data_IF_691493890785
#
_entry.id   IF_691493890785
#
_cell.length_a   1.000
_cell.length_b   1.000
_cell.length_c   1.000
_cell.angle_alpha   90.00
_cell.angle_beta   90.00
_cell.angle_gamma   90.00
#
_symmetry.space_group_name_H-M   'P 1'
#
loop_
_entity.id
_entity.type
_entity.pdbx_description
1 polymer ?
#
# COMPACT_ATOMS: atom_id res chain seq x y z
N UNK A 1 -11.13 -13.45 15.61
CA UNK A 1 -9.67 -14.03 15.08
C UNK A 1 -9.18 -13.52 14.09
N UNK A 2 -8.60 -12.73 14.05
CA UNK A 2 -7.85 -11.54 12.83
C UNK A 2 -6.38 -11.94 12.91
N UNK A 3 -6.02 -12.78 11.77
CA UNK A 3 -4.82 -13.47 11.30
C UNK A 3 -4.04 -12.06 10.29
N UNK A 4 -3.50 -11.50 10.56
CA UNK A 4 -3.23 -10.31 9.72
C UNK A 4 -1.75 -10.85 8.78
N UNK A 5 -2.04 -11.45 7.83
CA UNK A 5 -0.62 -11.62 7.02
C UNK A 5 0.00 -10.58 6.88
N UNK A 6 1.42 -10.97 6.53
CA UNK A 6 2.35 -10.00 5.88
C UNK A 6 2.68 -8.86 5.21
N UNK A 7 2.94 -8.18 5.39
CA UNK A 7 3.11 -6.97 3.93
C UNK A 7 4.27 -7.80 3.40
N UNK A 8 4.14 -8.06 1.54
CA UNK A 8 4.71 -8.27 0.99
C UNK A 8 5.76 -7.19 0.33
N UNK A 9 6.74 -7.22 1.56
CA UNK A 9 7.69 -5.73 1.45
C UNK A 9 8.59 -6.06 -0.18
N UNK A 10 8.52 -7.57 -0.81
CA UNK A 10 9.35 -7.89 -1.69
C UNK A 10 8.05 -6.88 -3.05
N UNK A 11 6.92 -6.82 -2.70
CA UNK A 11 5.85 -6.35 -4.00
C UNK A 11 6.39 -4.77 -4.05
N UNK A 12 6.30 -4.10 -2.76
CA UNK A 12 6.77 -2.55 -2.95
C UNK A 12 8.14 -2.47 -3.22
N UNK A 13 9.17 -2.99 -2.88
CA UNK A 13 10.37 -2.73 -3.15
C UNK A 13 10.49 -3.56 -4.93
N UNK A 14 9.54 -3.72 -5.61
CA UNK A 14 9.72 -3.96 -6.99
C UNK A 14 9.93 -2.46 -7.54
N UNK A 15 8.98 -1.92 -6.59
CA UNK A 15 9.09 -0.20 -7.28
C UNK A 15 10.10 0.54 -7.45
N UNK A 16 11.42 0.19 -6.48
CA UNK A 16 12.80 0.73 -6.58
C UNK A 16 12.82 1.55 -5.32
N UNK A 17 11.70 2.03 -4.54
CA UNK A 17 11.40 2.33 -3.85
C UNK A 17 12.18 4.29 -4.10
N UNK A 18 12.77 4.58 -3.40
CA UNK A 18 13.55 5.98 -3.22
C UNK A 18 14.95 5.94 -3.42
N UNK A 19 15.44 4.99 -4.32
CA UNK A 19 16.54 4.76 -4.84
C UNK A 19 16.45 5.24 -6.26
N UNK A 20 17.38 5.65 -6.89
CA UNK A 20 17.41 6.44 -7.84
C UNK A 20 18.77 6.48 -8.82
N UNK A 21 18.95 6.16 -10.22
CA UNK A 21 20.37 5.59 -11.15
C UNK A 21 21.48 6.27 -10.65
N UNK A 22 21.46 7.25 -9.18
CA UNK A 22 22.68 7.78 -8.83
C UNK A 22 23.08 7.02 -7.66
N UNK A 23 22.28 5.51 -7.06
CA UNK A 23 22.64 5.30 -6.25
C UNK A 23 23.36 3.75 -6.96
N UNK A 24 23.80 3.53 -7.66
CA UNK A 24 24.71 3.04 -8.64
C UNK A 24 26.03 3.07 -8.58
N UNK A 25 26.88 1.90 -8.25
CA UNK A 25 28.37 2.33 -7.85
C UNK A 25 28.90 2.52 -8.72
N UNK A 26 28.97 1.84 -10.15
CA UNK A 26 29.90 1.42 -11.54
C UNK A 26 29.17 2.01 -12.65
N UNK A 27 27.81 2.19 -12.74
CA UNK A 27 27.15 2.59 -13.92
C UNK A 27 26.39 4.28 -13.51
N UNK A 28 27.01 5.08 -12.58
CA UNK A 28 26.17 6.16 -11.87
C UNK A 28 25.26 7.02 -13.24
N UNK A 29 24.39 7.24 -13.09
CA UNK A 29 23.45 8.02 -14.48
C UNK A 29 22.93 7.02 -15.89
N UNK A 30 23.18 6.57 -15.82
CA UNK A 30 22.71 5.25 -16.79
C UNK A 30 21.45 4.45 -16.41
N UNK A 31 20.19 4.54 -16.96
CA UNK A 31 18.95 3.75 -16.69
C UNK A 31 19.20 2.12 -16.06
N UNK A 32 20.42 1.70 -17.42
CA UNK A 32 20.14 0.08 -16.92
C UNK A 32 20.46 -0.39 -15.98
N UNK A 33 21.25 -0.09 -15.05
CA UNK A 33 21.76 -0.25 -14.14
C UNK A 33 20.17 -0.85 -13.21
N UNK A 34 18.46 -0.20 -13.38
CA UNK A 34 17.95 -0.51 -12.51
C UNK A 34 16.60 -1.87 -13.80
N UNK A 35 17.23 -1.96 -14.93
CA UNK A 35 16.34 -2.76 -15.59
C UNK A 35 17.04 -4.08 -16.45
N UNK A 36 17.80 -4.36 -16.41
CA UNK A 36 18.88 -5.53 -16.69
C UNK A 36 20.03 -5.28 -16.15
N UNK A 37 19.94 -6.90 -15.11
CA UNK A 37 21.81 -7.22 -14.11
C UNK A 37 23.10 -7.08 -14.91
N UNK A 38 23.37 -5.77 -15.67
CA UNK A 38 24.76 -5.69 -15.57
C UNK A 38 25.47 -6.29 -14.49
N UNK A 39 26.41 -7.10 -14.18
CA UNK A 39 26.97 -7.45 -12.84
C UNK A 39 26.67 -6.45 -11.31
N UNK A 40 25.81 -7.01 -11.13
CA UNK A 40 25.63 -7.31 -9.27
C UNK A 40 26.14 -5.36 -8.99
N UNK A 41 25.32 -4.30 -9.61
CA UNK A 41 25.60 -3.05 -8.71
C UNK A 41 25.27 -3.33 -7.75
N UNK A 42 26.14 -3.36 -6.74
CA UNK A 42 26.12 -3.62 -5.28
C UNK A 42 25.38 -2.07 -4.49
N UNK A 43 25.51 -1.28 -4.89
CA UNK A 43 25.20 -0.44 -4.22
C UNK A 43 23.80 0.00 -4.68
N UNK A 44 22.71 -0.74 -6.11
CA UNK A 44 21.77 -0.56 -5.85
C UNK A 44 20.98 -1.88 -4.97
N UNK A 45 21.36 -2.95 -4.79
CA UNK A 45 20.79 -3.69 -4.16
C UNK A 45 20.75 -3.74 -2.60
N UNK A 46 21.44 -2.88 -2.15
CA UNK A 46 21.98 -3.10 -1.13
C UNK A 46 20.74 -1.23 -0.65
N UNK A 47 20.19 -0.31 -1.39
CA UNK A 47 19.42 0.84 -1.02
C UNK A 47 18.17 -0.51 -1.89
N UNK A 48 17.96 -1.18 -2.00
CA UNK A 48 16.67 -1.92 -2.38
C UNK A 48 16.52 -2.43 -1.09
N UNK A 49 17.17 -3.34 -1.05
CA UNK A 49 17.01 -3.96 0.68
C UNK A 49 17.13 -3.20 1.93
N UNK A 50 18.08 -2.04 1.97
CA UNK A 50 17.23 -1.16 2.76
C UNK A 50 15.92 -0.59 2.51
N UNK A 51 15.59 -0.04 1.69
CA UNK A 51 13.97 0.38 1.31
C UNK A 51 13.53 -0.46 1.92
N UNK A 52 13.24 -2.10 1.50
CA UNK A 52 12.20 -2.95 1.92
C UNK A 52 12.34 -2.98 2.95
N UNK A 53 13.47 -2.96 4.18
CA UNK A 53 13.31 -3.14 5.59
C UNK A 53 12.47 -1.95 5.93
N UNK A 54 12.90 -0.75 5.58
CA UNK A 54 12.18 0.57 5.94
C UNK A 54 10.62 0.63 5.98
N UNK A 55 10.16 0.14 4.68
CA UNK A 55 8.56 -0.27 4.27
C UNK A 55 8.09 -0.95 5.34
N UNK A 56 8.67 -2.45 5.61
CA UNK A 56 8.12 -3.21 6.18
C UNK A 56 8.24 -2.65 7.96
N UNK A 57 9.29 -1.98 8.26
CA UNK A 57 9.60 -1.23 9.85
C UNK A 57 7.96 -0.28 9.69
N UNK A 58 8.41 0.69 8.32
CA UNK A 58 7.40 1.89 8.41
C UNK A 58 5.53 1.12 9.07
N UNK A 59 5.47 -0.36 8.33
CA UNK A 59 4.41 -0.48 8.32
C UNK A 59 3.76 -1.26 9.62
N UNK A 60 4.30 -1.68 9.72
CA UNK A 60 4.24 -2.34 11.23
C UNK A 60 3.83 -1.51 12.53
N UNK A 61 4.66 -0.16 12.56
CA UNK A 61 4.20 0.90 13.27
C UNK A 61 3.28 1.83 13.08
N UNK A 62 2.78 1.54 11.89
CA UNK A 62 1.65 2.28 11.60
C UNK A 62 0.47 1.69 11.82
N UNK A 63 0.45 -0.19 11.37
CA UNK A 63 -0.83 -0.64 11.93
C UNK A 63 -0.76 -1.27 13.54
N UNK A 64 0.52 -1.28 14.37
CA UNK A 64 -0.03 -1.11 15.80
C UNK A 64 -0.93 0.46 15.99
N UNK A 65 0.17 1.73 15.53
CA UNK A 65 -0.57 2.94 16.03
C UNK A 65 -1.78 2.71 15.64
N UNK A 66 -2.43 2.85 14.47
CA UNK A 66 -3.55 2.07 14.24
C UNK A 66 -4.79 1.17 14.60
N UNK A 67 -4.26 0.25 14.94
CA UNK A 67 -5.13 -0.78 16.11
C UNK A 67 -5.34 -0.24 17.63
N UNK A 68 -4.39 0.80 18.19
CA UNK A 68 -4.21 0.91 18.76
C UNK A 68 -5.14 2.28 19.16
N UNK A 69 -5.49 3.03 18.31
CA UNK A 69 -6.47 3.48 18.09
C UNK A 69 -7.90 3.43 17.85
N UNK A 70 -8.07 2.77 17.05
CA UNK A 70 -9.14 2.03 17.06
C UNK A 70 -9.67 1.17 18.28
N UNK A 71 -8.87 0.61 18.76
CA UNK A 71 -8.89 -0.26 20.57
C UNK A 71 -9.40 0.94 21.46
N UNK A 72 -8.66 2.04 21.24
CA UNK A 72 -9.00 3.14 22.47
C UNK A 72 -10.13 4.10 22.09
N UNK A 73 -10.34 4.27 21.07
CA UNK A 73 -11.32 5.33 20.83
C UNK A 73 -12.64 4.73 20.11
N UNK A 74 -12.72 3.69 19.39
CA UNK A 74 -13.99 2.42 18.82
C UNK A 74 -14.36 1.68 20.00
N UNK A 75 -13.68 1.08 20.89
CA UNK A 75 -13.82 0.29 21.90
C UNK A 75 -14.45 -1.39 21.04
N UNK A 76 -13.75 -1.16 19.56
CA UNK A 76 -13.93 -2.51 18.80
C UNK A 76 -12.64 -3.24 18.69
N UNK A 77 -12.69 -4.27 19.04
CA UNK A 77 -11.22 -5.56 19.06
C UNK A 77 -11.09 -5.78 17.56
N UNK A 78 -10.69 -4.79 16.72
CA UNK A 78 -10.51 -4.82 14.95
C UNK A 78 -9.16 -4.76 14.87
N UNK A 79 -8.44 -5.61 14.13
CA UNK A 79 -6.83 -5.39 13.73
C UNK A 79 -7.03 -4.93 12.31
N UNK A 80 -6.50 -4.41 11.79
CA UNK A 80 -6.62 -3.43 11.06
C UNK A 80 -5.36 -4.35 9.84
N UNK A 81 -5.66 -4.45 8.81
CA UNK A 81 -4.66 -5.59 8.18
C UNK A 81 -4.21 -4.34 6.81
N UNK A 82 -2.85 -4.17 6.22
CA UNK A 82 -2.83 -3.50 5.06
C UNK A 82 -3.32 -4.71 4.02
N UNK A 83 -3.77 -3.87 2.80
CA UNK A 83 -4.35 -5.19 1.71
C UNK A 83 -3.38 -5.08 0.65
N UNK A 84 -3.08 -6.49 0.32
CA UNK A 84 -2.02 -6.91 -0.63
C UNK A 84 -2.21 -6.40 -2.07
N UNK A 85 -3.44 -6.25 -2.48
CA UNK A 85 -3.88 -5.91 -3.95
C UNK A 85 -3.42 -5.02 -4.04
N UNK A 86 -3.66 -3.79 -2.92
CA UNK A 86 -3.80 -2.19 -3.08
C UNK A 86 -1.87 -2.08 -3.07
N UNK A 87 -1.25 -3.05 -2.93
CA UNK A 87 0.07 -2.50 -3.10
C UNK A 87 0.82 -3.14 -4.36
N UNK A 88 0.26 -4.27 -4.75
CA UNK A 88 0.26 -4.61 -5.85
C UNK A 88 -0.14 -3.04 -6.89
N UNK A 89 -1.49 -2.77 -7.04
CA UNK A 89 -1.84 -1.79 -8.15
C UNK A 89 -1.04 -0.18 -7.47
N UNK A 90 -0.56 -0.16 -6.56
CA UNK A 90 0.53 1.09 -6.77
C UNK A 90 1.58 0.66 -7.19
N UNK A 91 2.46 -0.34 -6.96
CA UNK A 91 3.64 -0.53 -7.69
C UNK A 91 3.59 -0.80 -9.06
N UNK A 92 2.81 -2.05 -9.42
CA UNK A 92 3.09 -2.35 -10.65
C UNK A 92 2.20 -1.39 -11.57
N UNK A 93 0.91 -0.78 -11.52
CA UNK A 93 0.38 -0.16 -12.41
C UNK A 93 0.61 2.17 -11.88
N UNK A 94 0.47 2.34 -11.22
CA UNK A 94 0.91 3.34 -10.26
C UNK A 94 2.29 4.07 -10.33
N UNK A 95 3.55 3.07 -10.28
CA UNK A 95 4.58 3.40 -10.37
C UNK A 95 5.44 2.90 -11.20
N UNK A 96 5.25 1.50 -11.49
CA UNK A 96 6.12 0.92 -12.71
C UNK A 96 7.16 0.13 -11.78
N UNK A 97 7.56 -0.93 -12.69
CA UNK A 97 8.84 -1.98 -12.07
C UNK A 97 10.21 -0.80 -12.14
N UNK A 98 10.69 -0.21 -11.15
CA UNK A 98 11.89 0.88 -10.62
C UNK A 98 11.41 2.02 -11.33
N UNK A 99 10.57 2.10 -10.87
CA UNK A 99 10.11 3.96 -11.35
C UNK A 99 10.13 4.04 -12.77
N UNK A 100 10.22 3.28 -13.73
CA UNK A 100 9.97 3.49 -15.28
C UNK A 100 9.08 2.73 -15.71
N UNK A 101 7.71 2.90 -16.22
CA UNK A 101 6.91 2.08 -17.12
C UNK A 101 5.39 2.55 -16.36
N UNK A 102 5.25 3.08 -15.16
CA UNK A 102 4.50 3.74 -14.25
C UNK A 102 3.58 5.01 -14.90
N UNK A 103 2.82 5.43 -14.59
CA UNK A 103 2.13 6.73 -15.03
C UNK A 103 2.59 7.89 -13.96
N UNK A 104 3.44 7.62 -12.90
CA UNK A 104 3.87 8.87 -11.89
C UNK A 104 5.11 8.32 -11.51
N UNK A 105 6.21 9.32 -10.85
CA UNK A 105 7.03 8.75 -10.01
C UNK A 105 7.07 8.47 -8.84
N UNK A 106 7.78 7.53 -7.74
CA UNK A 106 7.67 7.27 -6.73
C UNK A 106 7.21 8.47 -5.68
N UNK A 107 7.77 9.35 -5.74
CA UNK A 107 7.75 10.95 -5.27
C UNK A 107 6.45 11.06 -4.92
N UNK A 108 5.95 11.28 -6.08
CA UNK A 108 4.40 12.29 -6.62
C UNK A 108 3.26 11.05 -6.19
N UNK A 109 3.46 9.64 -6.47
CA UNK A 109 2.70 8.67 -5.85
C UNK A 109 2.60 8.83 -4.37
N UNK A 110 3.54 8.74 -3.82
CA UNK A 110 3.55 8.98 -2.14
C UNK A 110 2.95 10.01 -1.82
N UNK A 111 3.06 11.39 -2.03
CA UNK A 111 2.57 12.35 -2.04
C UNK A 111 0.92 12.27 -2.45
N UNK A 112 0.74 11.68 -3.61
CA UNK A 112 -0.78 11.80 -4.17
C UNK A 112 -1.76 10.80 -2.85
N UNK A 113 -1.09 9.52 -2.15
CA UNK A 113 -1.54 8.36 -1.18
C UNK A 113 -1.39 9.17 0.23
N UNK A 114 -0.41 10.35 0.46
CA UNK A 114 -0.85 11.16 1.73
C UNK A 114 -1.87 12.10 1.64
N UNK A 115 -2.41 12.73 0.56
CA UNK A 115 -3.30 14.13 0.11
C UNK A 115 -4.85 12.93 0.53
N UNK A 116 -4.81 11.70 -0.15
CA UNK A 116 -5.49 10.68 -0.14
C UNK A 116 -6.17 10.36 1.33
N UNK A 117 -5.05 10.09 1.76
CA UNK A 117 -5.46 9.54 3.26
C UNK A 117 -6.36 11.15 4.16
N UNK A 118 -5.66 12.08 4.16
CA UNK A 118 -6.70 13.53 4.52
C UNK A 118 -7.89 13.37 4.07
N UNK A 119 -8.34 13.29 3.02
CA UNK A 119 -9.96 13.27 2.11
C UNK A 119 -10.28 12.15 2.38
N UNK A 120 -9.65 10.74 3.27
CA UNK A 120 -10.65 9.85 3.90
C UNK A 120 -10.36 10.07 5.21
N UNK A 121 -9.58 10.79 5.94
CA UNK A 121 -9.64 11.05 7.47
C UNK A 121 -10.71 12.03 7.91
N UNK A 122 -11.08 13.03 6.69
CA UNK A 122 -12.25 14.06 7.06
C UNK A 122 -13.55 13.12 6.64
N UNK A 123 -13.41 12.19 5.51
CA UNK A 123 -14.79 11.39 5.20
C UNK A 123 -15.39 10.95 6.42
N UNK A 124 -14.19 10.45 7.34
CA UNK A 124 -14.32 8.98 8.26
C UNK A 124 -15.23 9.63 9.18
N UNK A 125 -14.59 11.23 9.88
CA UNK A 125 -15.24 12.09 11.06
C UNK A 125 -16.90 12.31 10.56
N UNK A 126 -17.22 12.29 9.32
CA UNK A 126 -18.76 13.00 8.92
C UNK A 126 -19.70 11.57 9.19
N UNK A 127 -18.70 10.85 9.19
CA UNK A 127 -19.70 10.02 9.75
C UNK A 127 -20.67 8.75 8.45
N UNK A 128 -20.22 8.78 7.38
CA UNK A 128 -20.63 8.37 6.25
C UNK A 128 -20.62 6.64 6.05
N UNK A 129 -19.89 6.22 7.06
CA UNK A 129 -19.97 4.87 7.16
C UNK A 129 -20.90 3.93 7.71
N UNK A 130 -21.78 4.68 8.35
CA UNK A 130 -23.46 4.31 8.88
C UNK A 130 -24.20 4.25 7.88
N UNK A 131 -24.30 5.91 7.35
CA UNK A 131 -25.25 5.57 6.17
C UNK A 131 -24.81 4.54 4.96
N UNK A 132 -23.78 4.02 4.32
CA UNK A 132 -23.34 3.01 3.46
C UNK A 132 -24.10 1.51 3.93
N UNK A 133 -23.82 1.41 5.31
CA UNK A 133 -23.97 -0.06 6.26
C UNK A 133 -25.53 0.04 5.75
N UNK A 134 -26.18 1.04 6.12
CA UNK A 134 -27.81 0.80 5.64
C UNK A 134 -28.36 0.91 4.31
N UNK A 135 -27.50 1.22 3.40
CA UNK A 135 -27.99 0.88 1.89
C UNK A 135 -27.49 -0.66 1.62
N UNK A 136 -26.56 -1.18 1.57
CA UNK A 136 -25.88 -2.59 1.62
C UNK A 136 -26.81 -3.31 2.17
N UNK A 137 -27.38 -2.87 3.60
CA UNK A 137 -28.26 -4.38 4.42
C UNK A 137 -30.02 -4.03 3.45
N UNK A 138 -30.26 -3.42 3.09
CA UNK A 138 -31.97 -3.17 2.24
C UNK A 138 -31.21 -3.60 0.58
N UNK A 139 -30.62 -3.66 0.13
CA UNK A 139 -30.47 -4.69 -1.17
C UNK A 139 -29.74 -5.91 -0.64
N UNK A 140 -29.26 -6.71 0.20
CA UNK A 140 -29.05 -7.86 0.28
C UNK A 140 -30.31 -8.67 1.09
N UNK A 141 -31.38 -8.24 1.60
CA UNK A 141 -32.17 -8.53 2.04
C UNK A 141 -32.81 -8.35 1.05
N UNK A 142 -33.13 -7.50 0.39
CA UNK A 142 -34.70 -7.71 -1.26
C UNK A 142 -33.86 -8.90 -2.27
N UNK A 143 -32.37 -9.03 -1.92
CA UNK A 143 -32.20 -10.11 -3.21
C UNK A 143 -32.70 -11.56 -2.43
N UNK A 144 -32.17 -11.63 -1.12
CA UNK A 144 -32.58 -12.80 -0.46
C UNK A 144 -33.75 -13.33 -0.66
N UNK A 145 -35.23 -12.31 -0.41
CA UNK A 145 -36.15 -12.59 -0.47
C UNK A 145 -36.76 -13.11 -1.81
N UNK A 146 -35.64 -12.12 -2.64
CA UNK A 146 -36.39 -13.02 -4.28
C UNK A 146 -35.92 -14.44 -4.78
N UNK A 147 -35.37 -14.72 -4.16
CA UNK A 147 -34.44 -16.18 -3.98
C UNK A 147 -35.12 -17.26 -3.33
N UNK A 148 -36.25 -17.28 -2.98
CA UNK A 148 -36.93 -17.75 -2.01
C UNK A 148 -38.65 -17.94 -2.18
N UNK A 149 -39.20 -17.77 -3.27
CA UNK A 149 -40.24 -18.10 -3.50
C UNK A 149 -40.66 -19.44 -4.49
N UNK A 150 -40.88 -20.26 -4.42
CA UNK A 150 -41.71 -21.53 -5.46
C UNK A 150 -42.49 -20.86 -6.42
#
# INVERSE_FOLDING_TARGET
MAYILAVNGNIVADTGGACTVNDCANNTGVPFCMFMGAPFDLGYLECRERAKRSMVTATAVASFVSCVLMGAFANLPFGIAPGMGINAFFTYTVVGFFGSGGMISYREALAAAFIEGWIFFVISITGLRTKITTIVRSTRLQAADRGGRP
#
